data_IF_077967660798
#
_entry.id   IF_077967660798
#
_cell.length_a   1.000
_cell.length_b   1.000
_cell.length_c   1.000
_cell.angle_alpha   90.00
_cell.angle_beta   90.00
_cell.angle_gamma   90.00
#
_symmetry.space_group_name_H-M   'P 1'
#
loop_
_entity.id
_entity.type
_entity.pdbx_description
1 polymer ?
#
# COMPACT_ATOMS: atom_id res chain seq x y z
N UNK A 1 9.68 -8.01 69.39
CA UNK A 1 8.43 -7.74 68.45
C UNK A 1 8.98 -6.27 67.44
N UNK A 2 9.66 -6.00 67.02
CA UNK A 2 9.40 -5.26 66.08
C UNK A 2 8.79 -5.56 64.45
N UNK A 3 7.80 -4.76 64.03
CA UNK A 3 7.50 -4.87 63.23
C UNK A 3 7.89 -4.78 61.40
N UNK A 4 8.33 -5.51 60.71
CA UNK A 4 8.78 -5.37 59.01
C UNK A 4 7.51 -5.79 58.40
N UNK A 5 6.83 -4.65 58.27
CA UNK A 5 5.43 -4.60 57.66
C UNK A 5 5.82 -3.07 56.29
N UNK A 6 6.53 -2.31 56.30
CA UNK A 6 6.21 -1.07 56.09
C UNK A 6 7.17 -1.70 53.90
N UNK A 7 8.24 -2.44 54.28
CA UNK A 7 8.68 -2.73 52.56
C UNK A 7 7.65 -3.65 51.91
N UNK A 8 6.94 -4.92 52.52
CA UNK A 8 6.25 -5.37 52.08
C UNK A 8 4.55 -4.17 51.25
N UNK A 9 4.27 -3.55 51.74
CA UNK A 9 2.97 -2.56 51.01
C UNK A 9 3.52 -1.76 50.23
N UNK A 10 5.32 -1.46 50.10
CA UNK A 10 5.74 -0.27 49.16
C UNK A 10 5.64 -1.03 47.91
N UNK A 11 6.20 -2.15 47.58
CA UNK A 11 6.40 -3.31 46.83
C UNK A 11 4.71 -3.40 46.14
N UNK A 12 3.87 -3.46 47.03
CA UNK A 12 2.53 -3.94 46.14
C UNK A 12 1.65 -2.80 45.58
N UNK A 13 2.16 -1.93 46.28
CA UNK A 13 1.98 -0.39 45.91
C UNK A 13 2.52 -0.12 44.46
N UNK A 14 3.39 0.02 44.32
CA UNK A 14 4.59 -0.24 43.36
C UNK A 14 4.28 -0.98 41.93
N UNK A 15 3.90 -2.62 42.53
CA UNK A 15 3.33 -3.45 41.50
C UNK A 15 2.04 -3.33 40.67
N UNK A 16 1.14 -2.73 41.52
CA UNK A 16 -0.55 -2.00 40.99
C UNK A 16 -0.26 -0.71 40.47
N UNK A 17 0.61 0.34 40.32
CA UNK A 17 1.17 1.31 39.75
C UNK A 17 0.80 1.01 38.29
N UNK A 18 2.77 0.04 38.16
CA UNK A 18 3.50 -0.60 36.94
C UNK A 18 1.83 -1.29 36.07
N UNK A 19 1.26 -1.86 36.87
CA UNK A 19 -0.06 -2.74 36.14
C UNK A 19 -0.89 -2.12 35.67
N UNK A 20 -1.94 -0.50 36.40
CA UNK A 20 -2.37 0.54 36.38
C UNK A 20 -1.96 0.93 34.82
N UNK A 21 -0.81 1.64 34.90
CA UNK A 21 -0.24 1.95 33.78
C UNK A 21 -0.01 1.10 32.99
N UNK A 22 0.57 -0.02 32.59
CA UNK A 22 0.14 -0.86 31.53
C UNK A 22 -1.04 -1.15 30.74
N UNK A 23 -1.85 -1.20 31.68
CA UNK A 23 -3.56 -1.59 31.30
C UNK A 23 -4.10 0.00 30.57
N UNK A 24 -3.50 0.66 31.51
CA UNK A 24 -3.69 2.31 30.63
C UNK A 24 -3.25 2.30 29.15
N UNK A 25 -2.51 1.95 28.62
CA UNK A 25 -1.41 2.14 27.72
C UNK A 25 -2.40 0.69 26.60
N UNK A 26 -2.51 -0.33 26.99
CA UNK A 26 -2.58 -1.16 26.18
C UNK A 26 -4.40 -1.15 25.46
N UNK A 27 -4.80 -0.59 26.97
CA UNK A 27 -6.60 0.46 26.60
C UNK A 27 -6.08 1.61 25.07
N UNK A 28 -5.50 2.23 25.70
CA UNK A 28 -5.32 3.51 24.49
C UNK A 28 -4.75 2.96 23.49
N UNK A 29 -4.03 2.33 22.98
CA UNK A 29 -3.29 1.34 21.76
C UNK A 29 -4.41 0.92 21.02
N UNK A 30 -4.97 -0.13 21.78
CA UNK A 30 -6.35 -0.45 21.28
C UNK A 30 -7.64 0.03 20.93
N UNK A 31 -7.80 1.83 21.70
CA UNK A 31 -9.00 2.09 20.75
C UNK A 31 -8.46 3.01 20.01
N UNK A 32 -6.43 3.24 19.59
CA UNK A 32 -6.45 3.83 18.64
C UNK A 32 -6.40 3.08 17.39
N UNK A 33 -5.86 1.76 17.58
CA UNK A 33 -5.93 0.75 16.37
C UNK A 33 -7.53 0.69 16.42
N UNK A 34 -8.10 0.86 16.99
CA UNK A 34 -9.67 0.88 16.61
C UNK A 34 -10.26 2.00 15.79
N UNK A 35 -9.67 3.22 15.95
CA UNK A 35 -9.86 4.20 14.79
C UNK A 35 -9.25 3.71 13.53
N UNK A 36 -10.62 3.34 12.89
CA UNK A 36 -10.21 2.84 11.05
C UNK A 36 -9.87 3.86 10.59
N UNK A 37 -10.34 5.40 10.77
CA UNK A 37 -10.44 6.79 9.96
C UNK A 37 -8.78 6.86 10.23
N UNK A 38 -7.84 6.74 11.52
CA UNK A 38 -6.53 6.54 11.61
C UNK A 38 -5.62 5.41 10.55
N UNK A 39 -6.03 4.64 11.07
CA UNK A 39 -5.77 3.41 10.79
C UNK A 39 -5.80 3.80 8.91
N UNK A 40 -7.22 3.90 8.33
CA UNK A 40 -6.79 3.81 6.87
C UNK A 40 -5.78 5.21 6.08
N UNK A 41 -5.75 6.73 7.19
CA UNK A 41 -5.30 7.40 6.48
C UNK A 41 -3.21 7.53 6.75
N UNK A 42 -3.20 6.14 7.54
CA UNK A 42 -1.72 6.03 7.76
C UNK A 42 -1.36 5.02 6.72
N UNK A 43 -2.15 3.86 6.19
CA UNK A 43 -1.99 3.11 5.30
C UNK A 43 -2.01 3.60 4.00
N UNK A 44 -2.66 5.03 3.58
CA UNK A 44 -2.82 5.05 2.44
C UNK A 44 -1.77 6.55 2.45
N UNK A 45 -1.33 7.76 3.27
CA UNK A 45 -0.66 8.78 3.31
C UNK A 45 1.12 8.01 3.04
N UNK A 46 1.51 7.18 3.37
CA UNK A 46 3.22 6.89 2.77
C UNK A 46 2.74 6.84 0.89
N UNK A 47 1.91 5.98 1.19
CA UNK A 47 1.82 5.54 -0.75
C UNK A 47 1.23 6.92 -1.67
N UNK A 48 0.63 7.50 -1.00
CA UNK A 48 0.13 9.31 -1.87
C UNK A 48 1.46 9.76 -1.73
N UNK A 49 2.31 10.07 -0.61
CA UNK A 49 3.47 10.80 -0.59
C UNK A 49 4.53 10.38 -2.10
N UNK A 50 4.39 9.04 -2.20
CA UNK A 50 5.07 8.62 -3.34
C UNK A 50 4.55 9.03 -5.11
N UNK A 51 3.37 9.11 -4.81
CA UNK A 51 2.41 8.92 -5.88
C UNK A 51 2.18 10.22 -7.35
N UNK A 52 2.75 9.14 -8.46
CA UNK A 52 3.51 10.12 -9.86
C UNK A 52 4.15 11.26 -9.35
N UNK A 53 5.28 11.25 -8.20
CA UNK A 53 6.26 11.87 -8.50
C UNK A 53 7.34 11.39 -9.35
N UNK A 54 8.57 12.05 -9.98
CA UNK A 54 9.28 12.38 -10.86
C UNK A 54 10.24 10.95 -10.32
N UNK A 55 10.94 10.08 -11.53
CA UNK A 55 11.98 9.67 -10.72
C UNK A 55 13.43 10.64 -10.66
N UNK A 56 14.37 10.53 -9.75
CA UNK A 56 15.52 11.32 -9.84
C UNK A 56 16.62 10.85 -10.29
N UNK A 57 17.34 11.63 -11.24
CA UNK A 57 18.59 11.51 -12.09
C UNK A 57 19.93 11.12 -11.09
N UNK A 58 19.73 10.84 -10.01
CA UNK A 58 20.63 10.75 -9.23
C UNK A 58 21.04 8.97 -8.88
N UNK A 59 21.15 8.24 -9.81
CA UNK A 59 21.24 6.55 -10.45
C UNK A 59 21.10 5.87 -9.37
N UNK A 60 19.71 5.91 -8.51
CA UNK A 60 19.24 4.51 -8.34
C UNK A 60 18.59 4.02 -8.79
N UNK A 61 17.92 2.98 -8.68
CA UNK A 61 17.19 1.81 -9.17
C UNK A 61 15.78 2.36 -9.24
N UNK A 62 15.37 2.58 -10.42
CA UNK A 62 13.87 3.30 -10.57
C UNK A 62 12.80 1.67 -10.44
N UNK A 63 11.91 1.56 -9.33
CA UNK A 63 10.25 0.73 -9.11
C UNK A 63 9.27 1.59 -9.24
N UNK A 64 8.42 1.53 -10.22
CA UNK A 64 7.24 1.85 -10.12
C UNK A 64 5.95 0.72 -9.44
N UNK A 65 5.33 1.04 -8.81
CA UNK A 65 4.45 0.47 -7.90
C UNK A 65 3.15 0.75 -8.32
N UNK A 66 2.14 0.04 -9.37
CA UNK A 66 0.75 0.80 -9.64
C UNK A 66 -0.14 -0.40 -9.39
N UNK A 67 -1.58 0.06 -8.67
CA UNK A 67 -2.42 -0.80 -8.33
C UNK A 67 -3.41 -0.04 -7.57
N UNK A 68 -4.13 -0.89 -6.77
CA UNK A 68 -5.24 -0.56 -5.52
C UNK A 68 -4.71 -0.33 -4.10
N UNK A 69 -6.24 -0.72 -3.61
CA UNK A 69 -5.58 -0.88 -2.06
C UNK A 69 -4.31 -1.84 -1.79
N UNK A 70 -4.61 -2.74 -2.28
CA UNK A 70 -3.62 -4.18 -2.08
C UNK A 70 -2.27 -3.56 -2.46
N UNK A 71 -1.89 -2.57 -3.86
CA UNK A 71 -0.47 -1.50 -3.66
C UNK A 71 0.25 -0.80 -2.91
N UNK A 72 -1.18 -0.42 -1.75
CA UNK A 72 -0.85 0.10 -0.71
C UNK A 72 -0.64 -0.61 0.45
N UNK A 73 -1.16 -1.48 0.53
CA UNK A 73 -0.83 -2.96 1.36
C UNK A 73 0.36 -3.13 1.12
N UNK A 74 0.77 -3.70 0.10
CA UNK A 74 2.20 -4.05 -0.48
C UNK A 74 3.28 -2.89 -0.45
N UNK A 75 3.38 -1.62 -0.25
CA UNK A 75 4.07 -0.66 0.16
C UNK A 75 4.48 -0.49 1.13
N UNK A 76 3.54 -0.01 2.13
CA UNK A 76 3.24 -0.45 3.68
C UNK A 76 4.18 -1.47 4.30
N UNK A 77 4.04 -2.90 3.29
CA UNK A 77 5.12 -4.02 4.06
C UNK A 77 6.07 -4.15 3.63
N UNK A 78 6.75 -2.99 2.42
CA UNK A 78 8.06 -3.60 2.06
C UNK A 78 8.52 -2.37 2.79
N UNK A 79 8.58 -1.26 3.51
CA UNK A 79 8.52 0.03 3.86
C UNK A 79 8.81 -0.35 5.32
N UNK A 80 7.73 -1.27 6.13
CA UNK A 80 8.09 -2.08 7.58
C UNK A 80 9.16 -2.73 7.70
N UNK A 81 9.32 -3.61 6.54
CA UNK A 81 10.53 -4.45 6.43
C UNK A 81 11.40 -3.76 6.01
N UNK A 82 11.53 -2.86 5.81
CA UNK A 82 13.17 -1.84 5.55
C UNK A 82 13.75 -2.29 3.83
N UNK A 83 12.58 -3.28 3.26
CA UNK A 83 13.42 -3.33 2.23
C UNK A 83 13.00 -2.44 0.54
N UNK A 84 14.08 -2.85 -0.51
CA UNK A 84 14.01 -2.30 -1.37
C UNK A 84 14.16 -0.87 -0.66
N UNK A 85 14.97 -0.41 0.02
CA UNK A 85 15.26 0.73 0.00
C UNK A 85 16.34 1.41 -0.62
N UNK A 86 17.03 0.29 -1.53
CA UNK A 86 18.16 1.08 -2.88
C UNK A 86 17.26 1.38 -3.81
N UNK A 87 15.79 1.15 -3.65
CA UNK A 87 15.19 1.56 -4.91
C UNK A 87 14.38 3.51 -4.91
N UNK A 88 14.39 3.89 -5.54
CA UNK A 88 13.27 5.15 -6.08
C UNK A 88 11.83 4.26 -6.09
N UNK A 89 11.42 4.61 -5.29
CA UNK A 89 9.84 3.93 -5.69
C UNK A 89 9.03 5.26 -5.65
N UNK A 90 8.43 5.08 -7.03
CA UNK A 90 7.00 6.22 -7.07
C UNK A 90 6.04 5.36 -7.75
N UNK A 91 4.68 5.75 -6.96
CA UNK A 91 3.73 5.03 -7.12
C UNK A 91 2.45 5.36 -7.75
N UNK A 92 1.38 4.58 -8.33
CA UNK A 92 0.34 4.99 -8.95
C UNK A 92 -1.00 4.22 -8.72
N UNK A 93 -1.92 4.89 -8.49
CA UNK A 93 -3.04 4.65 -7.64
C UNK A 93 -4.79 4.35 -9.15
N UNK A 94 -5.15 3.27 -9.02
CA UNK A 94 -5.93 2.56 -10.16
C UNK A 94 -7.11 1.92 -8.85
N UNK A 95 -8.04 2.22 -8.71
CA UNK A 95 -8.80 1.59 -7.84
C UNK A 95 -9.44 0.53 -8.27
N UNK A 96 -9.56 -0.66 -7.74
CA UNK A 96 -10.15 -1.65 -7.49
C UNK A 96 -11.29 -1.65 -8.65
N UNK A 97 -11.83 -0.49 -8.62
CA UNK A 97 -13.30 -0.91 -9.13
C UNK A 97 -12.94 -0.39 -10.75
N UNK A 98 -11.70 0.06 -10.93
CA UNK A 98 -11.23 0.54 -12.56
C UNK A 98 -10.56 -0.65 -12.93
N UNK A 99 -9.84 -1.41 -12.28
CA UNK A 99 -8.75 -2.38 -12.80
C UNK A 99 -7.49 -1.74 -13.58
N UNK A 100 -6.41 -2.45 -13.93
CA UNK A 100 -5.41 -1.94 -14.49
C UNK A 100 -5.46 -2.50 -15.85
N UNK A 101 -6.71 -2.46 -16.60
CA UNK A 101 -6.91 -2.98 -17.98
C UNK A 101 -5.92 -1.69 -18.85
N UNK A 102 -5.31 -2.52 -19.99
CA UNK A 102 -4.46 -1.58 -21.08
C UNK A 102 -4.56 -2.13 -22.31
N UNK A 103 -5.93 -1.90 -23.16
CA UNK A 103 -6.09 -2.92 -24.71
C UNK A 103 -7.31 -1.73 -25.08
N UNK A 104 -8.02 -2.46 -26.39
CA UNK A 104 -8.55 -1.37 -27.16
C UNK A 104 -9.82 -2.18 -26.81
N UNK A 105 -10.65 -2.88 -26.30
CA UNK A 105 -11.92 -3.39 -25.68
C UNK A 105 -12.49 -2.67 -24.82
N UNK A 106 -13.86 -2.51 -25.14
CA UNK A 106 -14.21 -1.16 -24.28
C UNK A 106 -14.83 -2.11 -22.85
N UNK A 107 -14.08 -2.10 -21.91
CA UNK A 107 -14.22 -2.56 -20.54
C UNK A 107 -15.09 -2.43 -19.30
N UNK A 108 -16.08 -1.29 -20.04
CA UNK A 108 -17.16 -0.64 -19.55
C UNK A 108 -18.21 -1.60 -19.32
N UNK A 109 -18.46 -2.50 -19.94
CA UNK A 109 -20.01 -3.68 -19.42
C UNK A 109 -19.28 -4.68 -17.89
N UNK A 110 -18.22 -4.41 -17.91
CA UNK A 110 -17.55 -5.28 -16.98
C UNK A 110 -17.60 -5.01 -16.11
N UNK A 111 -18.01 -3.47 -15.39
CA UNK A 111 -17.67 -2.68 -14.42
C UNK A 111 -19.37 -2.21 -14.21
N UNK A 112 -19.84 -2.38 -12.80
CA UNK A 112 -20.76 -1.95 -11.97
C UNK A 112 -20.85 -0.62 -13.00
N UNK A 113 -22.31 -0.12 -13.23
CA UNK A 113 -22.50 0.78 -13.70
C UNK A 113 -22.41 2.50 -12.30
N UNK A 114 -22.43 2.37 -11.31
CA UNK A 114 -21.50 3.58 -10.78
C UNK A 114 -20.31 3.72 -10.24
N UNK A 115 -19.49 2.63 -11.02
CA UNK A 115 -18.26 3.15 -11.54
C UNK A 115 -17.86 3.84 -12.38
N UNK A 116 -18.87 4.30 -13.44
CA UNK A 116 -17.97 5.28 -14.62
C UNK A 116 -18.04 6.42 -14.24
N UNK A 117 -18.34 7.35 -13.16
CA UNK A 117 -17.64 8.41 -12.68
C UNK A 117 -16.56 8.53 -12.02
N UNK A 118 -16.05 7.15 -10.85
CA UNK A 118 -15.08 7.14 -10.74
C UNK A 118 -13.73 6.76 -11.62
N UNK A 119 -14.19 5.84 -12.06
CA UNK A 119 -13.39 5.34 -13.05
C UNK A 119 -12.86 6.68 -14.38
N UNK A 120 -13.60 7.52 -15.02
CA UNK A 120 -13.67 8.14 -15.73
C UNK A 120 -12.43 9.02 -15.37
N UNK A 121 -12.29 9.83 -14.25
CA UNK A 121 -11.41 10.47 -13.30
C UNK A 121 -10.22 9.43 -12.67
N UNK A 122 -10.34 8.78 -12.41
CA UNK A 122 -9.21 7.55 -12.11
C UNK A 122 -7.99 7.44 -12.93
N UNK A 123 -6.50 7.05 -12.30
CA UNK A 123 -5.81 6.85 -13.13
C UNK A 123 -5.57 5.66 -13.71
N UNK A 124 -4.58 5.41 -15.05
CA UNK A 124 -4.52 4.59 -15.65
C UNK A 124 -3.38 3.94 -15.99
N UNK A 125 -3.12 2.76 -16.71
CA UNK A 125 -1.71 2.49 -17.13
C UNK A 125 -1.49 2.75 -18.34
N UNK A 126 -2.07 3.75 -19.30
CA UNK A 126 -2.10 4.30 -20.47
C UNK A 126 -1.33 5.79 -19.69
N UNK A 127 -1.73 6.48 -18.92
CA UNK A 127 -1.52 7.68 -18.23
C UNK A 127 -0.09 7.56 -17.42
N UNK A 128 0.08 6.02 -16.77
CA UNK A 128 1.37 5.49 -15.82
C UNK A 128 2.71 5.06 -17.02
N UNK A 129 1.90 5.06 -18.28
CA UNK A 129 2.97 4.68 -19.38
C UNK A 129 4.50 5.33 -19.49
N UNK A 130 4.48 6.40 -19.04
CA UNK A 130 5.90 7.31 -19.77
C UNK A 130 6.88 6.89 -18.43
N UNK A 131 6.21 7.31 -17.24
CA UNK A 131 7.31 6.73 -15.25
C UNK A 131 7.16 4.99 -16.01
N UNK A 132 6.36 4.33 -16.28
CA UNK A 132 6.90 2.52 -16.42
C UNK A 132 7.78 2.75 -17.62
N UNK A 133 7.90 3.82 -18.65
CA UNK A 133 8.78 3.19 -19.44
C UNK A 133 10.29 3.44 -18.89
N UNK A 134 10.02 4.29 -17.97
CA UNK A 134 11.63 4.49 -16.92
C UNK A 134 12.11 3.88 -15.86
N UNK A 135 11.12 2.90 -15.47
CA UNK A 135 11.63 2.32 -14.36
C UNK A 135 11.79 0.66 -14.69
N UNK A 136 13.57 0.10 -13.49
CA UNK A 136 13.98 -0.88 -14.00
C UNK A 136 12.47 -1.78 -13.24
N UNK A 137 11.99 -1.40 -12.51
CA UNK A 137 11.15 -2.64 -12.23
C UNK A 137 9.48 -2.02 -12.06
N UNK A 138 8.46 -2.88 -12.65
CA UNK A 138 7.11 -2.81 -12.48
C UNK A 138 6.64 -3.40 -11.96
N UNK A 139 6.02 -3.14 -10.75
CA UNK A 139 4.92 -4.05 -10.10
C UNK A 139 3.74 -3.36 -10.11
N UNK A 140 2.72 -4.50 -10.57
CA UNK A 140 1.32 -4.57 -10.38
C UNK A 140 0.79 -5.21 -9.61
N UNK A 141 0.31 -4.02 -8.26
CA UNK A 141 -0.43 -4.79 -7.20
C UNK A 141 -2.27 -4.67 -6.65
N UNK A 142 -2.91 -6.30 -6.99
CA UNK A 142 -4.61 -5.16 -7.36
C UNK A 142 -5.37 -6.92 -6.77
N UNK A 143 -6.54 -6.11 -6.00
CA UNK A 143 -7.38 -7.38 -6.40
C UNK A 143 -8.07 -7.14 -7.61
N UNK A 144 -7.73 -8.55 -8.26
CA UNK A 144 -7.96 -8.25 -9.85
C UNK A 144 -9.06 -9.15 -9.65
N UNK A 145 -9.87 -8.09 -10.79
CA UNK A 145 -11.27 -8.91 -11.08
C UNK A 145 -11.23 -9.65 -12.23
N UNK A 146 -11.82 -11.03 -11.89
CA UNK A 146 -11.79 -12.22 -13.00
C UNK A 146 -11.80 -11.66 -14.69
N UNK A 147 -12.40 -10.65 -15.14
CA UNK A 147 -12.82 -9.97 -16.57
C UNK A 147 -10.98 -9.35 -16.90
N UNK A 148 -10.52 -8.54 -15.91
CA UNK A 148 -9.01 -8.13 -15.28
C UNK A 148 -7.71 -9.13 -15.58
N UNK A 149 -8.00 -9.84 -14.78
CA UNK A 149 -6.75 -11.27 -14.75
C UNK A 149 -7.27 -12.10 -16.02
N UNK A 150 -8.11 -12.29 -16.74
CA UNK A 150 -7.88 -13.26 -18.13
C UNK A 150 -7.60 -11.88 -19.07
N UNK A 151 -7.46 -10.52 -18.84
CA UNK A 151 -6.76 -9.81 -20.26
C UNK A 151 -5.86 -9.05 -19.71
N UNK A 152 -5.05 -9.31 -18.37
CA UNK A 152 -3.62 -9.24 -18.12
C UNK A 152 -2.89 -9.59 -19.31
N UNK A 153 -2.49 -10.59 -19.55
CA UNK A 153 -1.59 -10.79 -20.76
C UNK A 153 -1.80 -9.49 -21.64
N UNK A 154 -2.60 -9.51 -22.70
CA UNK A 154 -2.60 -8.04 -23.41
C UNK A 154 -2.52 -7.08 -22.64
N UNK A 155 -2.82 -6.48 -21.38
CA UNK A 155 -2.42 -5.13 -20.87
C UNK A 155 -0.85 -5.27 -20.96
N UNK A 156 0.16 -6.13 -20.06
CA UNK A 156 1.14 -6.70 -20.49
C UNK A 156 1.78 -6.40 -21.71
N UNK A 157 1.71 -6.93 -22.52
CA UNK A 157 1.94 -6.92 -23.94
C UNK A 157 1.89 -5.55 -24.61
N UNK A 158 0.63 -4.71 -24.07
CA UNK A 158 0.68 -3.07 -24.34
C UNK A 158 1.32 -1.97 -23.64
N UNK A 159 1.77 -2.65 -22.21
CA UNK A 159 2.78 -1.31 -21.56
C UNK A 159 3.81 -1.56 -22.15
N UNK A 160 4.46 -2.32 -23.58
CA UNK A 160 5.66 -2.43 -23.78
C UNK A 160 6.85 -2.09 -23.07
N UNK A 161 6.93 -2.85 -22.21
CA UNK A 161 7.84 -3.00 -21.60
C UNK A 161 9.30 -3.58 -22.00
N UNK A 162 10.38 -3.12 -21.64
CA UNK A 162 11.63 -3.02 -22.40
C UNK A 162 12.11 -4.85 -21.76
N UNK A 163 13.43 -5.59 -22.53
CA UNK A 163 13.55 -6.49 -22.27
C UNK A 163 14.38 -6.62 -21.29
N UNK A 164 14.83 -5.07 -20.47
CA UNK A 164 15.87 -4.99 -19.24
C UNK A 164 14.68 -4.84 -18.37
N UNK A 165 13.49 -4.16 -18.66
CA UNK A 165 12.55 -4.14 -17.20
C UNK A 165 12.03 -5.46 -16.53
N UNK A 166 11.89 -5.40 -15.11
CA UNK A 166 11.63 -7.03 -14.40
C UNK A 166 10.17 -6.54 -14.13
N UNK A 167 9.34 -7.23 -14.58
CA UNK A 167 7.58 -7.86 -14.45
C UNK A 167 7.18 -8.16 -13.33
N UNK A 168 6.57 -7.21 -11.87
CA UNK A 168 5.93 -8.66 -10.65
C UNK A 168 4.80 -8.24 -10.98
N UNK A 169 3.89 -9.37 -10.66
CA UNK A 169 2.55 -9.15 -10.54
C UNK A 169 1.96 -9.79 -9.28
N UNK A 170 1.26 -9.35 -8.28
CA UNK A 170 0.81 -9.74 -7.46
C UNK A 170 -0.54 -9.07 -6.91
N UNK A 171 -1.07 -9.86 -5.95
CA UNK A 171 -2.52 -9.80 -5.57
C UNK A 171 -3.42 -11.00 -5.88
N UNK A 172 -4.71 -11.03 -5.19
CA UNK A 172 -5.54 -12.35 -6.02
C UNK A 172 -6.69 -12.07 -6.82
#
# INVERSE_FOLDING_TARGET
MMKNTPLLLLCISLLMGLAAAARADFRQDMLEAADTAKSGAYVRDRFLAEMKKPFTADGGRKLILVGDSHAQDFYNAIREAGALSQYQIVTRYIPTVCQMYLGPEDVAPFRRAEAAAICRDADTLAQARAQIGEADVVILAGNWRRWAAERLPQSIRNLGLGPHQQLIVLGR
#
